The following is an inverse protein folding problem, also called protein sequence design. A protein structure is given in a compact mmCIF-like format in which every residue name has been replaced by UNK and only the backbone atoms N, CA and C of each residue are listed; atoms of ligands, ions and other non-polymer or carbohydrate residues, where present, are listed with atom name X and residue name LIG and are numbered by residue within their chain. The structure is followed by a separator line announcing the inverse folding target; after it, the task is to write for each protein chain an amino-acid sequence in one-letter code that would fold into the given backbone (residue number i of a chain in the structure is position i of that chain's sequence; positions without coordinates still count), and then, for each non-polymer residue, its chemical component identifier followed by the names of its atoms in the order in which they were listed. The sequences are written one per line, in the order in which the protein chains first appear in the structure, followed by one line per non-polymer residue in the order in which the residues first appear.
data_IF_601489497596
#
_entry.id   IF_601489497596
#
_cell.length_a   1.000
_cell.length_b   1.000
_cell.length_c   1.000
_cell.angle_alpha   90.00
_cell.angle_beta   90.00
_cell.angle_gamma   90.00
#
_symmetry.space_group_name_H-M   'P 1'
#
loop_
_entity.id
_entity.type
_entity.pdbx_description
1 polymer ?
#
# COMPACT_ATOMS: atom_id res chain seq x y z
N UNK A 1 10.02 4.04 13.18
CA UNK A 1 9.14 5.15 12.55
C UNK A 1 6.87 4.59 12.27
N UNK A 2 6.78 4.91 12.99
CA UNK A 2 5.40 5.01 12.98
C UNK A 2 3.85 5.70 12.18
N UNK A 3 3.15 5.64 11.58
CA UNK A 3 2.29 6.58 11.24
C UNK A 3 0.80 5.80 11.23
N UNK A 4 0.20 6.44 11.38
CA UNK A 4 -1.40 6.08 11.48
C UNK A 4 -2.37 7.06 10.72
N UNK A 5 -2.67 6.10 9.24
CA UNK A 5 -3.12 7.35 8.56
C UNK A 5 -4.13 6.79 7.82
N UNK A 6 -5.35 7.42 7.63
CA UNK A 6 -6.76 7.43 7.22
C UNK A 6 -6.55 6.76 5.72
N UNK A 7 -7.48 5.96 5.16
CA UNK A 7 -7.87 5.17 4.19
C UNK A 7 -8.77 6.28 3.53
N UNK A 8 -8.55 6.59 2.13
CA UNK A 8 -9.55 7.36 1.32
C UNK A 8 -9.61 6.79 0.21
N UNK A 9 -11.13 6.97 -0.23
CA UNK A 9 -11.42 5.95 -1.48
C UNK A 9 -11.28 4.56 -1.05
N UNK A 10 -11.66 3.97 -2.16
CA UNK A 10 -12.15 2.36 -2.05
C UNK A 10 -10.88 1.52 -2.97
N UNK A 11 -10.56 1.80 -3.10
CA UNK A 11 -9.25 0.60 -4.58
C UNK A 11 -8.97 -0.07 -3.37
N UNK A 12 -8.97 -0.06 -2.23
CA UNK A 12 -8.44 -1.31 -0.98
C UNK A 12 -9.52 -2.33 -0.54
N UNK A 13 -10.91 -1.75 -0.88
CA UNK A 13 -12.44 -2.73 -0.98
C UNK A 13 -12.39 -4.12 -1.28
N UNK A 14 -12.77 -4.83 -0.26
CA UNK A 14 -13.30 -4.80 0.78
C UNK A 14 -11.80 -5.16 2.04
N UNK A 15 -10.66 -5.02 2.01
CA UNK A 15 -10.00 -5.06 3.06
C UNK A 15 -9.51 -3.61 3.60
N UNK A 16 -9.83 -2.22 3.24
CA UNK A 16 -9.48 -1.54 3.59
C UNK A 16 -10.84 -0.68 3.27
N UNK A 17 -11.71 -0.19 3.60
CA UNK A 17 -12.60 0.98 3.43
C UNK A 17 -12.79 2.42 3.83
N UNK A 18 -12.86 2.64 2.90
CA UNK A 18 -12.38 4.37 3.35
C UNK A 18 -13.33 5.07 4.49
N UNK A 19 -12.63 5.63 5.17
CA UNK A 19 -12.50 6.10 6.45
C UNK A 19 -11.46 5.51 7.59
N UNK A 20 -11.42 3.81 7.36
CA UNK A 20 -10.37 3.27 8.20
C UNK A 20 -9.07 3.88 8.54
N UNK A 21 -8.30 3.43 9.70
CA UNK A 21 -6.78 4.19 9.61
C UNK A 21 -5.96 2.65 9.55
N UNK A 22 -5.26 3.03 8.92
CA UNK A 22 -3.84 1.44 8.80
C UNK A 22 -2.78 2.26 9.65
N UNK A 23 -2.33 0.99 10.39
CA UNK A 23 -0.90 1.61 11.42
C UNK A 23 0.17 0.94 10.72
N UNK A 24 1.45 1.52 10.09
CA UNK A 24 2.34 2.05 9.39
C UNK A 24 3.70 2.04 9.95
N UNK A 25 4.42 0.84 10.43
CA UNK A 25 6.17 0.47 10.26
C UNK A 25 7.00 0.80 9.37
N UNK A 26 8.26 1.30 9.06
CA UNK A 26 9.47 0.66 8.29
C UNK A 26 10.07 -0.11 8.99
N UNK A 27 9.96 -0.94 10.33
CA UNK A 27 10.39 -1.68 11.16
C UNK A 27 10.06 -3.69 10.54
N UNK A 28 10.31 -3.22 9.37
CA UNK A 28 9.95 -4.66 8.69
C UNK A 28 11.71 -5.11 8.23
N UNK A 29 11.98 -6.42 8.65
CA UNK A 29 13.03 -7.23 7.89
C UNK A 29 13.37 -7.53 6.38
N UNK A 30 11.70 -7.69 5.98
CA UNK A 30 11.93 -7.83 4.16
C UNK A 30 10.02 -7.48 4.03
N UNK A 31 10.08 -6.87 2.52
CA UNK A 31 8.62 -6.73 2.10
C UNK A 31 8.24 -8.17 1.58
N UNK A 32 6.94 -9.09 1.19
CA UNK A 32 6.94 -10.05 0.77
C UNK A 32 5.51 -9.72 -0.18
N UNK A 33 5.47 -10.14 -1.34
CA UNK A 33 4.08 -10.50 -1.79
C UNK A 33 3.25 -10.73 -1.21
N UNK A 34 2.03 -10.09 -1.27
CA UNK A 34 0.69 -10.02 -0.12
C UNK A 34 0.73 -9.04 0.84
N UNK A 35 1.81 -8.21 1.39
CA UNK A 35 1.73 -7.55 2.56
C UNK A 35 1.07 -6.01 1.19
N UNK A 36 0.48 -5.59 2.51
CA UNK A 36 -0.28 -4.28 2.47
C UNK A 36 1.28 -2.90 2.99
N UNK A 37 1.28 -1.90 1.28
CA UNK A 37 2.28 -0.92 2.27
C UNK A 37 1.20 -0.24 1.53
N UNK A 38 2.15 1.00 2.30
CA UNK A 38 1.80 3.16 2.25
C UNK A 38 3.22 3.24 1.30
N UNK A 39 2.97 3.88 -0.16
CA UNK A 39 4.51 4.23 -1.02
C UNK A 39 3.68 5.76 -0.95
N UNK A 40 5.01 6.14 -1.08
CA UNK A 40 4.98 8.08 -1.48
C UNK A 40 5.30 7.67 -3.28
N UNK A 41 4.37 7.98 -4.31
CA UNK A 41 4.22 7.74 -6.07
C UNK A 41 4.42 8.96 -5.84
N UNK A 42 5.30 8.73 -7.10
CA UNK A 42 5.99 10.05 -7.83
C UNK A 42 4.33 11.30 -8.28
N UNK A 43 3.53 9.85 -9.13
CA UNK A 43 2.57 10.70 -9.87
C UNK A 43 0.43 10.88 -8.50
N UNK A 44 1.06 9.93 -8.09
CA UNK A 44 -0.51 10.11 -7.11
C UNK A 44 -0.04 10.37 -5.33
N UNK A 45 1.05 10.64 -5.01
CA UNK A 45 1.18 10.98 -3.89
C UNK A 45 1.30 9.60 -3.17
N UNK A 46 1.00 9.56 -1.69
CA UNK A 46 0.72 8.55 -0.80
C UNK A 46 -0.88 7.95 -1.17
N UNK A 47 -0.31 6.23 -1.49
CA UNK A 47 -1.42 5.09 -1.93
C UNK A 47 -1.01 4.02 -1.37
N UNK A 48 -2.14 3.50 -0.70
CA UNK A 48 -2.01 2.49 0.09
C UNK A 48 -2.41 1.19 -0.81
N UNK A 49 -1.45 -0.28 -1.14
CA UNK A 49 -1.57 -0.76 -2.44
C UNK A 49 -1.03 -2.26 -1.29
N UNK A 50 -1.40 -3.49 -2.33
CA UNK A 50 -1.41 -5.06 -1.87
C UNK A 50 0.02 -4.75 -3.17
N UNK A 51 1.21 -5.15 -2.69
CA UNK A 51 2.34 -6.18 -3.25
C UNK A 51 2.21 -7.09 -4.02
N UNK A 52 1.70 -7.16 -5.28
CA UNK A 52 1.51 -8.47 -6.29
C UNK A 52 2.58 -9.37 -6.71
N UNK A 53 3.85 -8.23 -6.60
CA UNK A 53 4.97 -8.76 -7.03
C UNK A 53 5.87 -8.13 -6.53
N UNK A 54 6.98 -8.67 -6.87
CA UNK A 54 8.43 -8.29 -6.19
C UNK A 54 9.88 -8.63 -7.17
N UNK A 55 10.19 -7.43 -7.85
CA UNK A 55 11.62 -7.92 -9.28
C UNK A 55 12.56 -8.06 -8.39
N UNK A 56 13.88 -8.87 -9.26
CA UNK A 56 14.93 -8.92 -8.42
C UNK A 56 15.59 -8.00 -8.10
N UNK A 57 15.60 -7.01 -8.88
CA UNK A 57 16.28 -5.75 -7.81
C UNK A 57 15.21 -5.00 -6.80
N UNK A 58 13.95 -5.18 -6.32
CA UNK A 58 13.15 -5.06 -5.02
C UNK A 58 12.31 -4.18 -5.81
N UNK A 59 12.18 -4.02 -7.02
CA UNK A 59 11.04 -2.98 -7.25
C UNK A 59 9.39 -3.51 -6.99
N UNK A 60 8.63 -3.13 -6.37
CA UNK A 60 7.22 -3.45 -6.20
C UNK A 60 6.26 -3.83 -7.03
N UNK A 61 5.38 -4.25 -7.80
CA UNK A 61 4.37 -4.34 -8.29
C UNK A 61 3.27 -4.17 -7.88
N UNK A 62 2.52 -3.35 -7.49
CA UNK A 62 1.43 -2.68 -7.11
C UNK A 62 0.45 -2.74 -7.59
N UNK A 63 -0.71 -3.39 -6.65
CA UNK A 63 -2.51 -3.04 -7.10
C UNK A 63 -3.54 -3.09 -5.84
N UNK A 64 -4.86 -2.88 -6.40
CA UNK A 64 -5.54 -2.65 -5.29
C UNK A 64 -6.48 -4.05 -5.39
N UNK A 65 -7.32 -4.05 -4.47
CA UNK A 65 -8.23 -5.23 -4.63
C UNK A 65 -9.63 -5.15 -4.87
N UNK A 66 -9.71 -4.01 -5.68
CA UNK A 66 -11.18 -3.53 -6.08
C UNK A 66 -11.57 -3.20 -7.15
N UNK A 67 -12.37 -4.12 -7.86
CA UNK A 67 -12.17 -3.52 -9.10
C UNK A 67 -12.06 -1.74 -10.00
N UNK A 68 -12.39 -1.18 -8.98
CA UNK A 68 -12.20 0.97 -8.88
C UNK A 68 -10.92 0.99 -8.87
N UNK A 69 -9.97 -0.07 -8.26
CA UNK A 69 -8.32 0.25 -7.60
C UNK A 69 -7.94 0.53 -9.53
N UNK A 70 -6.79 1.57 -9.41
CA UNK A 70 -6.01 1.94 -10.52
C UNK A 70 -5.20 0.53 -10.88
N UNK A 71 -5.62 0.44 -12.29
CA UNK A 71 -4.75 -0.98 -12.49
C UNK A 71 -3.01 -0.70 -12.27
N UNK A 72 -2.33 -2.17 -12.57
CA UNK A 72 -1.33 -2.01 -11.71
C UNK A 72 -0.14 -1.11 -12.99
N UNK A 73 -0.32 -1.59 -14.14
CA UNK A 73 0.00 -0.69 -15.30
C UNK A 73 0.30 0.27 -15.61
N UNK A 74 -0.75 1.45 -14.39
CA UNK A 74 -0.96 2.81 -14.54
C UNK A 74 -0.27 2.80 -13.28
N UNK A 75 0.03 1.98 -12.21
CA UNK A 75 1.01 2.48 -10.91
C UNK A 75 2.17 2.47 -11.34
N UNK A 76 2.54 1.12 -12.27
CA UNK A 76 4.00 0.76 -12.85
C UNK A 76 4.85 0.53 -11.40
N UNK A 77 5.75 -0.14 -11.58
CA UNK A 77 7.01 -0.51 -10.77
C UNK A 77 7.44 0.69 -9.44
N UNK A 78 7.50 0.46 -8.37
CA UNK A 78 7.82 1.59 -7.86
C UNK A 78 8.79 0.97 -6.96
N UNK A 79 9.90 1.57 -5.96
CA UNK A 79 11.20 1.14 -5.68
C UNK A 79 10.96 1.29 -4.30
N UNK A 80 11.30 0.06 -3.79
CA UNK A 80 11.33 -0.43 -2.18
C UNK A 80 11.42 0.63 -1.12
N UNK A 81 12.26 2.11 -1.82
CA UNK A 81 12.62 2.99 -1.08
C UNK A 81 11.50 3.98 -1.07
N UNK A 82 10.87 4.30 -1.70
CA UNK A 82 9.34 4.66 -1.76
C UNK A 82 8.30 4.27 -0.83
N UNK A 83 8.39 3.35 0.15
CA UNK A 83 7.85 2.49 0.92
C UNK A 83 7.87 3.92 2.08
N UNK A 84 6.60 3.96 2.77
CA UNK A 84 6.51 5.21 3.62
C UNK A 84 6.20 3.97 4.64
N UNK A 85 6.01 2.82 5.00
CA UNK A 85 5.78 1.83 5.99
C UNK A 85 5.22 0.64 5.23
N UNK A 86 5.63 -0.15 5.96
CA UNK A 86 4.38 -1.70 6.01
C UNK A 86 2.44 -1.64 6.61
N UNK A 87 2.26 -1.83 6.14
CA UNK A 87 0.60 -1.89 7.18
C UNK A 87 0.89 -3.09 7.75
N UNK A 88 0.78 -2.92 9.53
CA UNK A 88 0.77 -4.15 10.46
C UNK A 88 -0.37 -4.44 11.25
N UNK A 89 -1.47 -3.16 10.98
CA UNK A 89 -2.61 -3.29 11.91
C UNK A 89 -3.54 -2.53 10.62
N UNK A 90 -5.36 -2.74 11.42
CA UNK A 90 -6.30 -1.45 10.87
C UNK A 90 -6.77 -1.34 11.71
N UNK A 91 -7.89 -0.11 11.71
CA UNK A 91 -8.89 0.35 12.90
C UNK A 91 -9.98 0.59 11.50
N UNK A 92 -10.94 -0.19 12.23
CA UNK A 92 -12.29 0.30 11.38
C UNK A 92 -13.13 1.16 11.17
N UNK A 93 -13.32 2.31 10.67
CA UNK A 93 -14.34 3.09 10.83
C UNK A 93 -15.60 2.76 11.27
N UNK A 94 -16.24 3.63 12.33
CA UNK A 94 -17.59 3.23 12.60
C UNK A 94 -18.93 2.75 11.98
#
# INVERSE_FOLDING_TARGET
MFHLIKVQGESMSPSLCSGDFVFTSRWYKKLNTGHLVVVDHALYGYIVKKILHIAPDGQLWLGGESNKSLQSERIGWVSSRRVVGKVIGRICAP
#
